data_IF_328333971906
#
_entry.id   IF_328333971906
#
_cell.length_a   1.000
_cell.length_b   1.000
_cell.length_c   1.000
_cell.angle_alpha   90.00
_cell.angle_beta   90.00
_cell.angle_gamma   90.00
#
_symmetry.space_group_name_H-M   'P 1'
#
loop_
_entity.id
_entity.type
_entity.pdbx_description
1 polymer ?
#
# COMPACT_ATOMS: atom_id res chain seq x y z
N UNK A 1 -6.02 24.49 53.88
CA UNK A 1 -4.44 24.14 53.49
C UNK A 1 -4.73 22.75 52.31
N UNK A 2 -5.84 21.56 52.84
CA UNK A 2 -6.16 20.34 52.88
C UNK A 2 -6.15 20.59 51.26
N UNK A 3 -6.97 21.33 50.33
CA UNK A 3 -7.44 21.23 49.13
C UNK A 3 -6.59 21.66 48.18
N UNK A 4 -5.44 22.37 48.73
CA UNK A 4 -4.30 23.08 47.81
C UNK A 4 -3.33 21.34 47.62
N UNK A 5 -3.03 20.48 48.37
CA UNK A 5 -2.64 19.78 47.97
C UNK A 5 -2.98 18.56 47.01
N UNK A 6 -4.38 18.35 47.15
CA UNK A 6 -5.40 17.86 46.23
C UNK A 6 -5.27 18.15 45.02
N UNK A 7 -5.15 19.38 44.90
CA UNK A 7 -5.08 19.51 43.42
C UNK A 7 -4.17 19.55 43.06
N UNK A 8 -2.65 19.74 43.55
CA UNK A 8 -1.60 19.65 43.45
C UNK A 8 -1.14 18.68 42.99
N UNK A 9 -2.14 17.45 43.51
CA UNK A 9 -1.79 15.78 43.36
C UNK A 9 -2.26 15.26 41.98
N UNK A 10 -3.36 15.63 41.79
CA UNK A 10 -3.99 15.61 40.45
C UNK A 10 -3.50 16.27 39.39
N UNK A 11 -3.23 17.18 39.27
CA UNK A 11 -2.02 18.10 38.10
C UNK A 11 -1.27 16.84 37.85
N UNK A 12 -0.32 16.71 38.68
CA UNK A 12 1.08 15.58 38.57
C UNK A 12 0.21 14.20 37.37
N UNK A 13 -0.57 13.76 37.73
CA UNK A 13 -0.99 12.59 36.83
C UNK A 13 -1.43 13.04 35.64
N UNK A 14 -1.83 13.74 35.33
CA UNK A 14 -2.20 14.34 33.88
C UNK A 14 -1.04 14.18 32.80
N UNK A 15 0.10 14.57 33.37
CA UNK A 15 1.25 14.90 32.49
C UNK A 15 1.98 13.79 32.24
N UNK A 16 1.65 12.46 32.82
CA UNK A 16 2.49 10.86 32.42
C UNK A 16 1.69 10.17 30.81
N UNK A 17 0.91 10.80 30.29
CA UNK A 17 0.12 10.10 29.22
C UNK A 17 0.81 11.02 27.75
N UNK A 18 2.27 11.02 27.81
CA UNK A 18 3.37 11.47 26.42
C UNK A 18 4.13 10.13 26.67
N UNK A 19 3.94 8.66 26.70
CA UNK A 19 4.88 7.59 26.86
C UNK A 19 5.20 7.66 24.80
N UNK A 20 6.55 7.45 25.06
CA UNK A 20 6.79 7.05 23.22
C UNK A 20 5.90 5.84 22.93
N UNK A 21 5.70 6.17 21.59
CA UNK A 21 4.77 5.65 20.64
C UNK A 21 5.63 4.44 20.67
N UNK A 22 5.64 3.33 21.46
CA UNK A 22 5.97 2.07 21.14
C UNK A 22 5.95 1.64 19.25
N UNK A 23 6.75 1.55 18.68
CA UNK A 23 6.83 1.15 17.45
C UNK A 23 6.13 -0.16 17.74
N UNK A 24 5.20 -1.43 17.22
CA UNK A 24 4.44 -2.65 16.65
C UNK A 24 5.23 -3.33 16.51
N UNK A 25 5.50 -4.45 16.42
CA UNK A 25 5.76 -5.31 15.83
C UNK A 25 5.11 -6.27 14.64
N UNK A 26 5.26 -6.46 13.86
CA UNK A 26 4.34 -7.13 12.50
C UNK A 26 3.53 -7.56 13.09
N UNK A 27 4.14 -8.59 13.72
CA UNK A 27 2.74 -9.19 14.37
C UNK A 27 1.34 -8.82 15.07
N UNK A 28 2.13 -7.53 15.86
CA UNK A 28 0.99 -6.66 16.41
C UNK A 28 0.17 -6.24 15.76
N UNK A 29 0.84 -5.43 14.75
CA UNK A 29 -0.03 -4.41 14.02
C UNK A 29 -0.59 -5.27 12.73
N UNK A 30 -0.49 -6.74 12.07
CA UNK A 30 -0.47 -6.79 11.31
C UNK A 30 -1.42 -8.78 11.48
N UNK A 31 -1.51 -8.48 12.96
CA UNK A 31 -2.32 -9.87 13.50
C UNK A 31 -3.07 -10.80 12.25
N UNK A 32 -4.14 -10.05 11.68
CA UNK A 32 -5.34 -10.47 10.78
C UNK A 32 -4.10 -11.22 9.84
N UNK A 33 -3.14 -10.92 9.59
CA UNK A 33 -2.76 -11.52 8.15
C UNK A 33 -1.59 -12.88 8.96
N UNK A 34 -1.37 -12.68 10.38
CA UNK A 34 -0.55 -14.33 10.77
C UNK A 34 -1.70 -15.18 11.21
N UNK A 35 -2.70 -14.86 11.33
CA UNK A 35 -4.25 -15.26 12.16
C UNK A 35 -4.26 -16.43 10.66
N UNK A 36 -5.21 -16.03 9.78
CA UNK A 36 -5.25 -16.20 8.61
C UNK A 36 -4.86 -17.01 7.40
N UNK A 37 -3.37 -16.22 7.77
CA UNK A 37 -1.97 -16.96 6.35
C UNK A 37 -2.55 -17.06 5.07
N UNK A 38 -3.05 -15.75 4.68
CA UNK A 38 -3.72 -15.92 3.27
C UNK A 38 -2.27 -16.00 2.25
N UNK A 39 -3.12 -16.84 1.20
CA UNK A 39 -2.23 -17.24 0.40
C UNK A 39 -2.60 -16.23 -1.38
N UNK A 40 -3.25 -16.41 -1.20
CA UNK A 40 -3.81 -15.94 -2.48
C UNK A 40 -4.75 -14.22 -2.56
N UNK A 41 -4.13 -13.17 -3.27
CA UNK A 41 -4.45 -12.07 -2.93
C UNK A 41 -5.20 -11.64 -4.85
N UNK A 42 -6.45 -11.13 -4.36
CA UNK A 42 -7.19 -10.52 -5.70
C UNK A 42 -6.47 -8.81 -5.60
N UNK A 43 -6.05 -8.09 -6.09
CA UNK A 43 -5.39 -6.89 -6.71
C UNK A 43 -6.88 -6.36 -7.53
N UNK A 44 -7.64 -5.49 -6.79
CA UNK A 44 -8.58 -4.73 -7.37
C UNK A 44 -8.09 -3.31 -8.46
N UNK A 45 -9.17 -3.13 -9.44
CA UNK A 45 -9.13 -1.82 -9.88
C UNK A 45 -8.78 -0.61 -9.01
N UNK A 46 -7.68 0.31 -9.08
CA UNK A 46 -7.26 0.93 -8.39
C UNK A 46 -8.76 2.37 -8.66
N UNK A 47 -9.08 3.13 -7.20
CA UNK A 47 -9.80 3.40 -6.76
C UNK A 47 -8.98 4.85 -7.16
N UNK A 48 -8.99 6.20 -8.79
CA UNK A 48 -8.83 6.98 -8.82
C UNK A 48 -9.94 8.49 -8.21
N UNK A 49 -8.83 9.13 -7.29
CA UNK A 49 -9.37 10.46 -7.59
C UNK A 49 -8.65 11.87 -7.45
N UNK A 50 -7.64 11.34 -7.88
CA UNK A 50 -6.70 12.29 -8.56
C UNK A 50 -7.39 12.82 -10.21
N UNK A 51 -6.49 14.22 -10.07
CA UNK A 51 -6.81 14.74 -11.84
C UNK A 51 -5.95 13.79 -12.63
N UNK A 52 -5.09 12.72 -12.55
CA UNK A 52 -4.41 12.23 -13.47
C UNK A 52 -5.59 10.63 -14.00
N UNK A 53 -6.18 10.85 -15.24
CA UNK A 53 -6.53 9.57 -15.38
C UNK A 53 -5.78 8.68 -15.80
N UNK A 54 -4.84 8.46 -15.72
CA UNK A 54 -3.65 7.19 -15.88
C UNK A 54 -2.98 6.66 -14.93
N UNK A 55 -3.19 7.45 -13.92
CA UNK A 55 -2.72 6.61 -12.22
C UNK A 55 -2.71 5.48 -12.26
N UNK A 56 -4.30 5.24 -12.61
CA UNK A 56 -5.32 4.03 -12.38
C UNK A 56 -4.65 2.53 -12.83
N UNK A 57 -3.93 3.06 -13.86
CA UNK A 57 -3.88 1.60 -15.06
C UNK A 57 -2.27 1.43 -14.17
N UNK A 58 -1.40 2.91 -14.29
CA UNK A 58 -0.02 3.03 -13.34
C UNK A 58 0.57 2.02 -12.46
N UNK A 59 -0.67 2.25 -10.80
CA UNK A 59 -0.83 1.45 -9.90
C UNK A 59 -1.41 0.20 -10.41
N UNK A 60 -1.91 -0.06 -10.89
CA UNK A 60 -2.58 -1.53 -11.13
C UNK A 60 -1.73 -2.54 -11.97
N UNK A 61 -0.58 -1.75 -13.08
CA UNK A 61 -0.01 -2.39 -13.68
C UNK A 61 1.25 -2.94 -12.62
N UNK A 62 1.84 -1.96 -11.61
CA UNK A 62 2.92 -2.23 -10.95
C UNK A 62 2.77 -2.98 -9.37
N UNK A 63 1.65 -3.15 -9.40
CA UNK A 63 0.83 -3.82 -7.69
C UNK A 63 1.65 -5.31 -7.50
N UNK A 64 1.26 -5.81 -8.14
CA UNK A 64 1.71 -7.57 -8.60
C UNK A 64 3.04 -7.80 -8.22
N UNK A 65 4.12 -6.87 -8.57
CA UNK A 65 5.41 -7.11 -8.13
C UNK A 65 5.92 -7.27 -6.42
N UNK A 66 5.33 -6.04 -5.86
CA UNK A 66 5.69 -6.25 -4.61
C UNK A 66 5.14 -7.18 -3.68
N UNK A 67 4.13 -7.74 -3.90
CA UNK A 67 2.96 -8.61 -3.44
C UNK A 67 3.49 -9.87 -3.64
N UNK A 68 3.85 -10.60 -5.23
CA UNK A 68 4.76 -11.57 -5.44
C UNK A 68 6.03 -11.62 -4.74
N UNK A 69 6.58 -10.40 -4.38
CA UNK A 69 7.89 -10.88 -3.92
C UNK A 69 8.04 -10.64 -2.05
N UNK A 70 7.30 -10.12 -2.05
CA UNK A 70 6.46 -10.53 -0.63
C UNK A 70 6.09 -12.40 0.04
N UNK A 71 6.30 -12.87 -0.94
CA UNK A 71 5.60 -14.07 -1.02
C UNK A 71 4.36 -14.66 -1.78
N UNK A 72 3.42 -14.06 -1.95
CA UNK A 72 2.05 -14.11 -2.22
C UNK A 72 1.79 -14.93 -3.53
N UNK A 73 0.87 -15.65 -3.62
CA UNK A 73 0.30 -16.13 -5.35
C UNK A 73 -0.40 -14.84 -5.21
N UNK A 74 -0.14 -13.98 -6.61
CA UNK A 74 -1.58 -12.87 -6.81
C UNK A 74 -2.52 -13.77 -8.36
N UNK A 75 -3.68 -12.86 -8.40
CA UNK A 75 -4.47 -13.69 -8.86
C UNK A 75 -4.17 -12.68 -10.69
N UNK A 76 -3.70 -13.30 -11.46
CA UNK A 76 -3.35 -12.74 -12.80
C UNK A 76 -4.10 -11.25 -13.01
N UNK A 77 -3.39 -10.17 -12.92
CA UNK A 77 -3.89 -8.51 -13.14
C UNK A 77 -5.04 -8.74 -14.56
N UNK A 78 -4.66 -9.47 -15.50
CA UNK A 78 -5.39 -8.85 -17.09
C UNK A 78 -6.42 -9.96 -16.53
N UNK A 79 -6.59 -11.32 -16.40
CA UNK A 79 -7.46 -12.08 -16.14
C UNK A 79 -8.40 -11.52 -15.42
N UNK A 80 -7.83 -11.44 -14.15
CA UNK A 80 -9.31 -10.45 -13.27
C UNK A 80 -10.05 -9.47 -13.45
N UNK A 81 -8.78 -8.41 -13.78
CA UNK A 81 -9.97 -7.19 -14.65
C UNK A 81 -11.00 -6.98 -15.52
N UNK A 82 -10.90 -8.86 -16.59
CA UNK A 82 -11.86 -8.71 -17.63
C UNK A 82 -12.73 -9.71 -16.88
N UNK A 83 -12.59 -10.25 -15.80
CA UNK A 83 -13.76 -11.00 -14.88
C UNK A 83 -14.55 -10.02 -14.03
N UNK A 84 -13.52 -9.36 -13.68
CA UNK A 84 -14.61 -8.00 -12.63
C UNK A 84 -15.67 -7.17 -13.81
N UNK A 85 -14.91 -6.77 -14.89
CA UNK A 85 -15.54 -6.13 -15.71
C UNK A 85 -16.81 -6.96 -16.03
N UNK A 86 -17.16 -7.93 -16.41
CA UNK A 86 -18.50 -8.97 -16.91
C UNK A 86 -18.79 -9.22 -15.70
N UNK A 87 -18.84 -9.44 -14.48
CA UNK A 87 -19.15 -9.20 -13.44
C UNK A 87 -19.71 -7.96 -13.12
N UNK A 88 -19.52 -6.95 -13.19
CA UNK A 88 -20.42 -5.53 -13.17
C UNK A 88 -19.51 -4.80 -11.65
N UNK A 89 -17.61 -6.15 -11.27
CA UNK A 89 -17.44 -5.59 -9.95
C UNK A 89 -16.44 -4.69 -10.12
N UNK A 90 -16.18 -4.47 -11.72
CA UNK A 90 -15.20 -3.64 -11.86
C UNK A 90 -15.16 -2.13 -10.96
N UNK A 91 -16.16 -2.08 -10.26
CA UNK A 91 -16.12 -0.79 -9.57
C UNK A 91 -15.60 -0.81 -8.01
N UNK A 92 -13.96 -0.89 -7.66
CA UNK A 92 -13.85 -0.89 -6.31
C UNK A 92 -14.41 -0.32 -5.22
N UNK A 93 -14.68 0.43 -5.56
CA UNK A 93 -15.70 1.70 -4.57
C UNK A 93 -16.43 1.10 -4.43
N UNK A 94 -17.46 0.15 -4.76
CA UNK A 94 -19.02 -0.50 -4.16
C UNK A 94 -18.62 -1.46 -3.52
N UNK A 95 -17.28 -1.85 -3.41
CA UNK A 95 -17.18 -3.46 -2.29
C UNK A 95 -16.37 -3.01 -1.43
N UNK A 96 -15.27 -2.07 -1.31
CA UNK A 96 -14.75 -1.53 -0.31
C UNK A 96 -15.16 -1.44 1.60
N UNK A 97 -16.60 -0.75 0.95
CA UNK A 97 -17.57 -1.11 2.76
C UNK A 97 -18.81 -2.09 2.36
N UNK A 98 -18.86 -2.77 1.68
CA UNK A 98 -19.34 -4.04 1.86
C UNK A 98 -19.07 -4.89 2.90
N UNK A 99 -20.68 -5.56 3.27
CA UNK A 99 -20.45 -6.61 4.42
C UNK A 99 -19.91 -7.90 4.55
N UNK A 100 -19.49 -8.31 3.39
CA UNK A 100 -18.59 -9.47 2.46
C UNK A 100 -18.43 -9.47 1.23
N UNK A 101 -17.03 -10.06 1.34
CA UNK A 101 -16.40 -10.36 -0.33
C UNK A 101 -16.26 -11.74 -0.37
N UNK A 102 -17.05 -12.50 0.49
CA UNK A 102 -17.01 -13.79 0.12
C UNK A 102 -17.40 -14.12 -2.02
N UNK A 103 -17.68 -13.62 -2.52
CA UNK A 103 -17.86 -13.71 -3.56
C UNK A 103 -16.37 -13.70 -4.29
N UNK A 104 -15.44 -13.14 -4.18
CA UNK A 104 -14.42 -12.79 -4.81
C UNK A 104 -13.27 -14.22 -4.55
N UNK A 105 -13.93 -14.73 -3.17
CA UNK A 105 -13.10 -16.28 -2.63
C UNK A 105 -13.39 -17.22 -3.74
N UNK A 106 -15.04 -17.30 -4.12
CA UNK A 106 -16.01 -18.00 -5.19
C UNK A 106 -15.37 -18.49 -6.39
N UNK A 107 -15.17 -16.68 -7.16
CA UNK A 107 -14.86 -16.53 -8.09
C UNK A 107 -13.11 -16.91 -8.36
N UNK A 108 -12.61 -16.55 -7.46
CA UNK A 108 -10.92 -16.09 -7.85
C UNK A 108 -10.00 -16.76 -6.87
N UNK A 109 -11.03 -17.59 -6.02
CA UNK A 109 -10.13 -18.50 -4.86
C UNK A 109 -9.35 -17.17 -3.84
N UNK A 110 -9.84 -16.28 -3.73
CA UNK A 110 -8.60 -15.49 -3.24
C UNK A 110 -8.97 -15.28 -2.02
N UNK A 111 -8.09 -15.70 -1.12
CA UNK A 111 -8.03 -15.15 0.65
C UNK A 111 -8.27 -13.74 1.29
N UNK A 112 -7.31 -12.90 0.35
CA UNK A 112 -7.55 -11.49 0.49
C UNK A 112 -7.68 -10.97 -0.59
N UNK A 113 -8.51 -9.50 -0.63
CA UNK A 113 -8.57 -8.35 -1.53
C UNK A 113 -7.82 -7.58 -0.91
N UNK A 114 -7.21 -7.03 -1.91
CA UNK A 114 -6.42 -5.35 -2.02
C UNK A 114 -6.91 -4.61 -3.32
N UNK A 115 -7.49 -3.83 -2.49
CA UNK A 115 -7.72 -2.26 -2.64
C UNK A 115 -6.58 -0.83 -2.56
N UNK A 116 -6.44 -0.13 -3.17
CA UNK A 116 -5.64 0.83 -3.90
C UNK A 116 -6.43 2.19 -4.00
N UNK A 117 -6.47 3.24 -3.41
CA UNK A 117 -6.55 4.61 -3.11
C UNK A 117 -6.02 5.87 -3.81
N UNK A 118 -6.30 6.46 -4.62
CA UNK A 118 -5.08 7.33 -5.21
C UNK A 118 -5.70 8.63 -4.86
N UNK A 119 -5.74 9.17 -3.79
CA UNK A 119 -6.29 10.77 -3.35
C UNK A 119 -5.89 11.91 -4.22
N UNK A 120 -4.32 11.63 -4.42
CA UNK A 120 -3.87 12.76 -4.77
C UNK A 120 -2.74 12.50 -6.21
N UNK A 121 -2.51 13.49 -7.15
CA UNK A 121 -1.04 13.01 -8.25
C UNK A 121 -1.44 14.45 -8.68
N UNK A 122 0.17 15.14 -7.81
CA UNK A 122 -0.07 16.58 -8.01
C UNK A 122 1.62 16.14 -9.21
N UNK A 123 1.85 17.14 -10.15
CA UNK A 123 3.01 17.57 -10.60
C UNK A 123 3.76 19.43 -10.50
N UNK A 124 4.89 18.89 -10.09
CA UNK A 124 5.12 20.04 -9.62
C UNK A 124 6.05 20.72 -10.84
N UNK A 125 5.16 21.99 -10.86
CA UNK A 125 5.50 23.09 -11.91
C UNK A 125 6.73 23.84 -12.49
N UNK A 126 7.61 23.79 -11.35
CA UNK A 126 8.84 24.23 -11.08
C UNK A 126 9.88 22.56 -10.06
N UNK A 127 10.31 22.26 -10.75
CA UNK A 127 11.42 21.11 -10.87
C UNK A 127 10.67 19.91 -10.78
N UNK A 128 11.46 18.55 -11.32
CA UNK A 128 10.97 17.51 -11.37
C UNK A 128 10.72 16.52 -10.55
N UNK A 129 9.58 17.06 -9.82
CA UNK A 129 8.37 16.20 -8.50
C UNK A 129 7.29 15.60 -8.65
N UNK A 130 6.86 14.79 -8.74
CA UNK A 130 5.45 14.37 -8.56
C UNK A 130 5.30 14.00 -6.89
N UNK A 131 3.84 14.32 -6.60
CA UNK A 131 3.59 14.30 -5.23
C UNK A 131 1.96 13.26 -5.65
N UNK A 132 2.05 11.79 -4.57
CA UNK A 132 1.44 10.96 -4.83
C UNK A 132 0.89 11.06 -3.12
N UNK A 133 -0.74 11.27 -3.20
CA UNK A 133 -1.11 10.51 -1.69
C UNK A 133 -2.41 9.46 -1.94
N UNK A 134 -1.90 8.47 -1.08
CA UNK A 134 -2.22 6.89 -1.79
C UNK A 134 -2.84 5.73 -0.11
N UNK A 135 -3.28 5.45 -0.62
CA UNK A 135 -4.16 4.88 0.58
C UNK A 135 -4.51 2.98 -0.27
N UNK A 136 -3.61 2.04 0.61
CA UNK A 136 -4.05 0.95 0.50
C UNK A 136 -4.92 -0.02 1.31
N UNK A 137 -5.45 -0.87 1.48
CA UNK A 137 -6.41 -1.70 2.38
C UNK A 137 -6.24 -3.06 2.04
N UNK A 138 -6.09 -4.10 2.97
CA UNK A 138 -6.49 -5.94 2.30
C UNK A 138 -7.46 -6.07 3.39
N UNK A 139 -8.30 -6.47 2.63
CA UNK A 139 -9.05 -7.36 3.43
C UNK A 139 -9.21 -8.57 3.33
N UNK A 140 -9.71 -9.33 4.09
CA UNK A 140 -10.01 -11.06 4.16
C UNK A 140 -11.14 -11.38 3.38
N UNK A 141 -11.46 -12.26 2.32
CA UNK A 141 -12.93 -12.53 2.03
C UNK A 141 -13.36 -13.23 3.06
N UNK A 142 -12.75 -13.90 3.58
CA UNK A 142 -13.53 -14.94 5.00
C UNK A 142 -14.47 -14.29 5.78
N UNK A 143 -13.05 -13.29 6.70
CA UNK A 143 -13.33 -12.42 8.31
C UNK A 143 -14.28 -11.25 7.46
N UNK A 144 -14.32 -10.40 6.52
CA UNK A 144 -14.50 -9.30 6.05
C UNK A 144 -13.31 -7.94 6.92
N UNK A 145 -12.65 -8.43 7.60
CA UNK A 145 -11.94 -7.35 8.11
C UNK A 145 -10.75 -7.11 7.85
N UNK A 146 -10.53 -5.06 7.78
CA UNK A 146 -9.11 -4.90 7.46
C UNK A 146 -7.86 -5.39 7.97
N UNK A 147 -7.10 -6.10 7.55
CA UNK A 147 -5.74 -7.03 8.18
C UNK A 147 -4.66 -6.12 7.71
N UNK A 148 -4.85 -5.01 6.90
CA UNK A 148 -3.35 -4.33 6.26
C UNK A 148 -4.04 -3.14 6.23
N UNK A 149 -3.80 -2.11 6.79
CA UNK A 149 -3.94 -0.67 5.80
C UNK A 149 -2.77 -0.01 6.49
N UNK A 150 -2.19 0.56 4.86
CA UNK A 150 -1.14 2.17 4.91
C UNK A 150 -1.77 2.96 4.10
N UNK A 151 -1.46 3.99 4.74
CA UNK A 151 -1.53 5.33 3.84
C UNK A 151 -0.17 6.28 4.16
N UNK A 152 0.03 6.84 2.79
CA UNK A 152 1.16 8.25 2.92
C UNK A 152 1.04 8.94 1.74
N UNK A 153 1.70 10.05 1.75
CA UNK A 153 2.33 11.18 1.14
C UNK A 153 3.97 10.57 0.22
N UNK A 154 3.79 9.76 -0.91
CA UNK A 154 5.66 9.73 -1.58
C UNK A 154 5.75 11.37 -2.66
N UNK A 155 6.46 11.51 -2.07
CA UNK A 155 7.65 12.89 -3.04
C UNK A 155 8.32 12.18 -3.88
N UNK A 156 8.08 11.53 -5.08
CA UNK A 156 8.94 11.01 -6.24
C UNK A 156 9.91 12.47 -6.87
N UNK A 157 10.98 11.79 -7.15
CA UNK A 157 12.00 13.16 -7.88
C UNK A 157 12.10 12.40 -9.62
N UNK A 158 11.57 13.14 -10.21
CA UNK A 158 11.60 12.31 -12.09
C UNK A 158 13.13 13.18 -12.82
N UNK A 159 13.71 14.05 -11.88
CA UNK A 159 14.91 14.70 -12.49
C UNK A 159 15.77 13.38 -13.17
N UNK A 160 16.08 13.52 -14.41
CA UNK A 160 16.90 12.38 -14.95
C UNK A 160 18.26 12.62 -14.37
N UNK A 161 18.69 11.99 -13.64
CA UNK A 161 20.23 11.91 -12.84
C UNK A 161 20.83 10.78 -13.55
N UNK A 162 21.51 11.23 -14.66
CA UNK A 162 22.40 10.13 -15.54
C UNK A 162 23.26 8.82 -14.40
N UNK A 163 22.62 8.22 -14.29
CA UNK A 163 22.72 7.01 -13.81
C UNK A 163 24.28 6.30 -14.88
N UNK A 164 25.77 6.37 -14.42
CA UNK A 164 26.22 5.64 -15.47
C UNK A 164 26.37 4.26 -15.82
N UNK A 165 25.26 3.91 -16.44
CA UNK A 165 24.61 2.24 -17.01
C UNK A 165 24.12 2.78 -17.99
N UNK A 166 25.16 2.41 -19.49
CA UNK A 166 25.18 2.09 -20.48
C UNK A 166 23.56 1.46 -20.71
N UNK A 167 23.71 0.68 -20.39
CA UNK A 167 22.59 -0.22 -21.07
C UNK A 167 21.10 0.60 -19.95
N UNK A 168 20.55 1.54 -19.36
CA UNK A 168 19.76 2.27 -19.24
C UNK A 168 20.00 3.20 -19.87
N UNK A 169 20.65 4.05 -21.03
CA UNK A 169 20.61 4.85 -21.47
C UNK A 169 20.48 4.42 -22.97
N UNK A 170 20.48 3.51 -23.35
CA UNK A 170 20.09 3.13 -24.37
C UNK A 170 18.51 2.12 -24.65
N UNK A 171 18.10 1.57 -23.38
CA UNK A 171 16.52 2.12 -23.39
C UNK A 171 16.06 2.79 -23.11
N UNK A 172 16.61 4.07 -22.29
CA UNK A 172 16.25 5.07 -22.10
C UNK A 172 15.80 5.93 -23.23
N UNK A 173 16.52 5.92 -24.08
CA UNK A 173 16.50 7.01 -25.19
C UNK A 173 15.05 6.49 -26.09
N UNK A 174 14.81 5.47 -26.13
CA UNK A 174 13.44 4.73 -26.86
C UNK A 174 12.28 4.99 -25.51
N UNK A 175 12.59 5.16 -24.63
CA UNK A 175 10.77 5.36 -23.61
C UNK A 175 11.09 6.37 -22.78
N UNK A 176 11.62 7.74 -23.59
CA UNK A 176 11.56 8.65 -23.07
C UNK A 176 9.92 9.73 -23.11
N UNK A 177 9.12 8.59 -22.72
CA UNK A 177 7.90 9.64 -22.74
C UNK A 177 7.30 9.41 -21.17
N UNK A 178 6.56 10.54 -21.56
CA UNK A 178 6.41 11.15 -19.58
C UNK A 178 5.06 10.10 -19.22
N UNK A 179 4.64 9.17 -20.37
CA UNK A 179 3.90 8.04 -19.22
C UNK A 179 5.01 6.65 -18.44
N UNK A 180 6.43 6.62 -18.92
CA UNK A 180 7.57 5.91 -18.76
C UNK A 180 7.58 5.71 -17.35
N UNK A 181 8.17 7.78 -16.82
CA UNK A 181 8.25 8.35 -16.22
C UNK A 181 7.71 7.93 -14.44
N UNK A 182 5.94 8.23 -15.16
CA UNK A 182 4.78 8.14 -14.02
C UNK A 182 4.72 6.67 -13.84
N UNK A 183 4.68 5.44 -14.72
CA UNK A 183 4.90 3.88 -14.03
C UNK A 183 6.00 3.87 -13.12
N UNK A 184 7.05 4.70 -13.16
CA UNK A 184 8.15 4.84 -12.23
C UNK A 184 7.60 5.03 -10.61
N UNK A 185 7.09 6.35 -10.93
CA UNK A 185 6.29 7.18 -9.53
C UNK A 185 5.70 5.80 -9.12
N UNK A 186 4.38 5.42 -9.48
CA UNK A 186 3.41 4.41 -9.19
C UNK A 186 4.16 3.53 -8.51
N UNK A 187 5.52 2.26 -9.31
CA UNK A 187 5.85 1.02 -8.81
C UNK A 187 6.79 2.01 -7.91
N UNK A 188 7.52 3.08 -7.35
CA UNK A 188 8.27 3.29 -6.24
C UNK A 188 7.13 3.69 -5.16
N UNK A 189 6.12 4.12 -5.55
CA UNK A 189 4.81 4.12 -4.16
C UNK A 189 4.59 2.92 -4.16
N UNK A 190 4.20 1.59 -4.72
CA UNK A 190 3.77 0.17 -4.42
C UNK A 190 4.92 -0.27 -3.65
N UNK A 191 6.18 -0.41 -3.62
CA UNK A 191 7.30 -1.03 -3.53
C UNK A 191 7.70 -0.16 -2.12
N UNK A 192 7.52 0.90 -1.94
CA UNK A 192 8.09 1.41 -0.77
C UNK A 192 6.97 1.10 0.53
N UNK A 193 5.33 1.28 0.06
CA UNK A 193 4.31 1.03 0.97
C UNK A 193 4.17 -0.25 0.90
N UNK A 194 4.45 -1.54 0.49
CA UNK A 194 4.23 -3.20 0.70
C UNK A 194 5.42 -3.58 1.43
N UNK A 195 6.85 -2.78 1.15
CA UNK A 195 8.23 -3.47 1.87
C UNK A 195 8.18 -3.78 3.32
N UNK A 196 6.85 -3.70 4.20
CA UNK A 196 6.57 -3.27 5.14
C UNK A 196 5.10 -4.67 5.19
N UNK A 197 4.63 -5.20 3.79
CA UNK A 197 4.00 -6.22 4.12
C UNK A 197 4.52 -7.69 4.91
N UNK A 198 4.02 -8.57 5.35
CA UNK A 198 3.86 -9.72 6.18
C UNK A 198 4.51 -10.43 4.92
N UNK A 199 5.43 -11.37 5.51
CA UNK A 199 6.23 -12.57 4.83
C UNK A 199 4.72 -13.46 4.53
N UNK A 200 4.36 -13.89 3.07
CA UNK A 200 3.83 -15.03 2.54
C UNK A 200 4.48 -16.23 2.61
N UNK A 201 3.51 -16.98 2.29
CA UNK A 201 3.78 -18.63 2.17
C UNK A 201 4.95 -18.92 1.06
N UNK A 202 5.42 -18.29 0.50
CA UNK A 202 6.49 -18.34 -0.50
C UNK A 202 7.44 -17.24 -0.23
N UNK A 203 7.35 -16.98 0.90
CA UNK A 203 8.45 -15.96 0.74
C UNK A 203 9.93 -16.92 2.10
N UNK A 204 11.00 -16.98 1.74
CA UNK A 204 12.02 -17.39 2.52
C UNK A 204 11.71 -17.09 4.55
N UNK A 205 11.24 -15.34 4.23
CA UNK A 205 11.18 -15.06 5.86
C UNK A 205 9.46 -15.43 6.30
N UNK A 206 8.93 -16.14 5.59
CA UNK A 206 7.52 -16.95 5.81
C UNK A 206 7.46 -17.36 7.47
N UNK A 207 6.86 -16.90 8.38
CA UNK A 207 6.44 -16.80 9.88
C UNK A 207 7.89 -16.19 10.89
N UNK A 208 8.46 -15.96 9.95
CA UNK A 208 10.16 -15.54 10.50
C UNK A 208 9.90 -13.88 10.83
N UNK A 209 9.52 -13.01 10.61
CA UNK A 209 9.27 -11.74 10.29
C UNK A 209 8.38 -10.94 11.26
N UNK A 210 8.07 -11.89 11.98
CA UNK A 210 6.90 -11.14 12.83
C UNK A 210 6.90 -10.52 14.10
N UNK A 211 8.71 -10.43 14.57
CA UNK A 211 9.43 -9.66 15.61
C UNK A 211 10.13 -8.68 14.87
N UNK A 212 10.16 -8.81 13.46
CA UNK A 212 10.32 -7.43 13.06
C UNK A 212 9.44 -5.83 13.85
N UNK A 213 10.06 -5.06 13.71
CA UNK A 213 9.38 -3.76 13.67
C UNK A 213 8.33 -3.27 12.61
N UNK A 214 6.74 -2.65 12.33
CA UNK A 214 6.21 -2.85 11.54
C UNK A 214 6.51 -1.22 11.28
N UNK A 215 5.94 -0.51 9.86
CA UNK A 215 6.32 0.87 9.57
C UNK A 215 4.94 1.54 9.78
N UNK A 216 5.51 2.67 9.76
CA UNK A 216 4.02 3.61 9.74
C UNK A 216 2.90 3.41 8.97
N UNK A 217 1.65 3.26 9.99
CA UNK A 217 0.95 3.07 8.80
C UNK A 217 0.32 4.28 8.06
N UNK A 218 0.66 5.93 8.44
CA UNK A 218 1.12 6.78 8.01
C UNK A 218 2.25 7.27 7.64
N UNK A 219 2.34 7.54 6.94
CA UNK A 219 3.69 8.43 6.19
C UNK A 219 4.28 9.13 5.41
N UNK A 220 5.12 10.12 5.21
CA UNK A 220 5.39 10.88 3.90
C UNK A 220 6.94 11.05 4.07
N UNK A 221 7.26 10.14 2.44
CA UNK A 221 8.56 9.79 2.56
C UNK A 221 8.97 10.67 0.92
N UNK A 222 9.66 11.33 0.97
CA UNK A 222 10.80 11.43 -0.44
C UNK A 222 11.72 10.56 -1.01
N UNK A 223 11.12 9.78 -2.07
CA UNK A 223 12.25 8.57 -2.89
C UNK A 223 12.84 9.52 -3.95
N UNK A 224 13.97 9.06 -3.91
CA UNK A 224 14.89 9.69 -5.67
C UNK A 224 14.46 8.71 -6.47
N UNK A 225 14.74 8.68 -7.86
CA UNK A 225 14.96 8.10 -8.44
C UNK A 225 15.93 6.98 -8.72
#
# INVERSE_FOLDING_TARGET
MKYIKLISTAFLVLMASCGPTSKLTKTQAYSGIYNEKPLTVLIMPPINRSTNVEAKEFFHTTLNVPIINAGYYVVPPFLSMEILKRESAYDSELFIDKPSLTIFKEIFGADITLFTIINKWDKSSIGSKVTVDIEYIVKSTTSNETIYSRKGTVIYNTSVSGSGNIFLDIAGSLINTAAAKYVDVARACNEYTFSDFPAGLYSPKYNLDGAEMSGLKSFKVRLPK
#
